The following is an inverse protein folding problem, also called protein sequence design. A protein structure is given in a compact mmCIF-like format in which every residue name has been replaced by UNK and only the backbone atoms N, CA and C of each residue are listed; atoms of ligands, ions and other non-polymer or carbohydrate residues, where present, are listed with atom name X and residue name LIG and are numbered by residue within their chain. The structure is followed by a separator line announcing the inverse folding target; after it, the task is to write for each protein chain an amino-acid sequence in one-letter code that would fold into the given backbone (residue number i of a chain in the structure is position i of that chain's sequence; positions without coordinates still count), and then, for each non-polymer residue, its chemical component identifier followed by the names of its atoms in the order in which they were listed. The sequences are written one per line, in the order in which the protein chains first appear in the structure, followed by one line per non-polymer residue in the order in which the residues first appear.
data_IF_513082135840
#
_entry.id   IF_513082135840
#
_cell.length_a   1.000
_cell.length_b   1.000
_cell.length_c   1.000
_cell.angle_alpha   90.00
_cell.angle_beta   90.00
_cell.angle_gamma   90.00
#
_symmetry.space_group_name_H-M   'P 1'
#
loop_
_entity.id
_entity.type
_entity.pdbx_description
1 polymer ?
#
# COMPACT_ATOMS: atom_id res chain seq x y z
N UNK A 1 -32.16 1.72 -60.59
CA UNK A 1 -33.03 3.14 -59.88
C UNK A 1 -32.41 3.58 -58.56
N UNK A 2 -31.79 4.69 -58.03
CA UNK A 2 -31.80 5.37 -56.98
C UNK A 2 -31.66 4.38 -55.79
N UNK A 3 -30.56 5.32 -54.92
CA UNK A 3 -29.96 6.27 -55.19
C UNK A 3 -28.92 5.98 -53.77
N UNK A 4 -27.68 6.25 -53.99
CA UNK A 4 -26.66 6.47 -53.42
C UNK A 4 -26.44 7.55 -52.19
N UNK A 5 -26.51 7.69 -51.22
CA UNK A 5 -26.09 8.61 -50.33
C UNK A 5 -24.95 8.26 -49.24
N UNK A 6 -23.42 8.33 -49.61
CA UNK A 6 -22.53 8.46 -48.86
C UNK A 6 -22.46 9.74 -48.11
N UNK A 7 -22.95 9.96 -46.62
CA UNK A 7 -22.22 10.94 -46.10
C UNK A 7 -21.18 10.88 -45.06
N UNK A 8 -20.01 11.28 -44.96
CA UNK A 8 -18.67 11.10 -44.54
C UNK A 8 -18.51 11.94 -43.15
N UNK A 9 -18.15 11.86 -42.26
CA UNK A 9 -17.38 12.67 -41.49
C UNK A 9 -18.00 12.96 -39.84
N UNK A 10 -17.48 12.74 -38.90
CA UNK A 10 -15.95 12.63 -38.25
C UNK A 10 -16.59 12.42 -36.76
N UNK A 11 -15.26 11.62 -36.88
CA UNK A 11 -14.57 11.61 -34.92
C UNK A 11 -14.84 12.15 -33.94
N UNK A 12 -14.89 11.32 -33.15
CA UNK A 12 -14.61 12.06 -31.38
C UNK A 12 -14.59 10.89 -30.14
N UNK A 13 -14.00 10.20 -30.24
CA UNK A 13 -13.32 9.72 -28.68
C UNK A 13 -14.11 8.91 -28.19
N UNK A 14 -13.44 7.41 -28.53
CA UNK A 14 -14.03 6.11 -27.71
C UNK A 14 -13.02 6.47 -25.75
N UNK A 15 -13.94 6.85 -25.30
CA UNK A 15 -13.64 6.55 -24.35
C UNK A 15 -13.15 5.49 -23.37
N UNK A 16 -12.29 4.57 -24.34
CA UNK A 16 -11.61 3.80 -23.48
C UNK A 16 -11.27 3.94 -22.03
N UNK A 17 -12.46 3.97 -21.27
CA UNK A 17 -11.99 4.02 -19.93
C UNK A 17 -11.03 2.40 -19.93
N UNK A 18 -9.21 2.52 -19.56
CA UNK A 18 -9.03 1.56 -19.42
C UNK A 18 -9.35 0.76 -17.98
N UNK A 19 -10.63 0.13 -17.91
CA UNK A 19 -10.81 -0.57 -16.31
C UNK A 19 -9.66 -1.82 -16.94
N UNK A 20 -8.15 -1.40 -16.14
CA UNK A 20 -7.01 -1.86 -15.72
C UNK A 20 -7.78 -3.54 -15.29
N UNK A 21 -7.73 -4.40 -15.60
CA UNK A 21 -8.17 -5.67 -15.00
C UNK A 21 -7.50 -5.24 -13.31
N UNK A 22 -8.50 -5.53 -12.76
CA UNK A 22 -7.68 -5.60 -11.22
C UNK A 22 -6.78 -6.79 -11.04
N UNK A 23 -5.62 -6.52 -10.97
CA UNK A 23 -4.70 -7.20 -10.55
C UNK A 23 -5.01 -7.89 -9.51
N UNK A 24 -4.84 -9.62 -10.16
CA UNK A 24 -5.08 -10.55 -9.30
C UNK A 24 -4.06 -11.04 -8.24
N UNK A 25 -2.48 -10.86 -8.39
CA UNK A 25 -1.97 -11.11 -7.88
C UNK A 25 -0.99 -10.21 -7.80
N UNK A 26 -0.58 -9.79 -6.69
CA UNK A 26 0.64 -8.65 -6.14
C UNK A 26 1.88 -9.64 -5.90
N UNK A 27 3.17 -8.70 -6.16
CA UNK A 27 4.58 -8.86 -6.06
C UNK A 27 5.30 -8.05 -5.42
N UNK A 28 6.41 -8.61 -4.08
CA UNK A 28 6.97 -7.44 -3.30
C UNK A 28 7.38 -6.38 -4.33
N UNK A 29 7.41 -6.63 -5.56
CA UNK A 29 8.64 -4.77 -6.35
C UNK A 29 7.23 -3.98 -6.83
N UNK A 30 5.93 -4.66 -6.24
CA UNK A 30 4.42 -3.35 -6.12
C UNK A 30 5.05 -2.93 -4.45
N UNK A 31 5.34 -2.78 -4.01
CA UNK A 31 5.49 -2.56 -2.39
C UNK A 31 7.36 -1.76 -2.56
N UNK A 32 8.25 -2.01 -3.37
CA UNK A 32 9.13 -1.10 -3.32
C UNK A 32 9.22 0.15 -3.68
N UNK A 33 9.77 0.99 -2.33
CA UNK A 33 10.31 2.47 -2.59
C UNK A 33 10.11 2.95 -1.01
N UNK A 34 9.82 4.25 -0.92
CA UNK A 34 9.73 4.82 0.59
C UNK A 34 8.26 4.82 0.68
N UNK A 35 7.75 4.68 1.76
CA UNK A 35 5.97 5.15 2.00
C UNK A 35 5.71 5.81 3.44
N UNK A 36 5.33 7.16 3.22
CA UNK A 36 5.08 7.59 4.55
C UNK A 36 3.52 7.26 5.31
N UNK A 37 3.87 7.19 6.87
CA UNK A 37 2.38 6.76 7.36
C UNK A 37 1.71 8.21 7.05
N UNK A 38 0.62 8.05 6.69
CA UNK A 38 -0.33 9.39 6.34
C UNK A 38 -1.53 9.57 7.89
N UNK A 39 -2.30 8.03 8.37
CA UNK A 39 -3.14 8.42 9.52
C UNK A 39 -2.59 7.11 10.05
N UNK A 40 -3.19 7.09 11.98
CA UNK A 40 -3.18 5.36 12.39
C UNK A 40 -3.93 5.78 12.87
N UNK A 41 -4.50 4.64 14.37
CA UNK A 41 -5.13 4.33 15.22
C UNK A 41 -4.17 4.89 16.64
N UNK A 42 -2.93 5.07 16.61
CA UNK A 42 -1.82 5.45 17.11
C UNK A 42 -1.13 6.47 16.27
N UNK A 43 -1.93 7.75 16.56
CA UNK A 43 -0.95 9.03 15.66
C UNK A 43 0.39 9.15 16.21
N UNK A 44 0.89 8.97 17.04
CA UNK A 44 2.13 9.60 17.42
C UNK A 44 3.05 9.07 16.23
N UNK A 45 2.91 8.09 15.62
CA UNK A 45 3.78 7.83 14.81
C UNK A 45 3.62 8.07 13.23
N UNK A 46 2.39 8.88 13.16
CA UNK A 46 2.39 9.82 11.64
C UNK A 46 3.07 10.77 11.24
N UNK A 47 3.27 10.42 9.93
CA UNK A 47 4.34 10.66 8.93
C UNK A 47 5.86 10.21 9.05
N UNK A 48 6.00 9.32 10.12
CA UNK A 48 7.05 7.91 9.86
C UNK A 48 7.33 7.20 7.98
N UNK A 49 8.17 7.26 7.85
CA UNK A 49 8.72 6.74 6.72
C UNK A 49 9.24 5.39 6.54
N UNK A 50 8.92 4.40 6.20
CA UNK A 50 9.38 2.97 5.90
C UNK A 50 9.60 3.21 4.40
N UNK A 51 11.00 2.19 4.19
CA UNK A 51 11.72 2.22 2.59
C UNK A 51 11.81 0.66 2.70
N UNK A 52 11.31 0.08 1.54
CA UNK A 52 11.37 -1.44 0.70
C UNK A 52 12.42 -1.70 -0.23
N UNK A 53 13.50 -2.09 -0.09
CA UNK A 53 14.81 -2.30 -1.06
C UNK A 53 14.24 -3.09 -2.06
N UNK A 54 14.68 -3.31 -3.16
CA UNK A 54 14.26 -3.92 -4.12
C UNK A 54 14.86 -5.80 -3.62
N UNK A 55 13.69 -6.54 -4.16
CA UNK A 55 13.80 -7.93 -3.68
C UNK A 55 13.58 -8.28 -2.23
N UNK A 56 13.28 -7.40 -1.39
CA UNK A 56 13.27 -7.11 0.01
C UNK A 56 12.15 -7.64 0.74
N UNK A 57 11.91 -8.44 1.45
CA UNK A 57 10.64 -8.90 2.48
C UNK A 57 10.64 -7.92 3.74
N UNK A 58 11.52 -7.00 3.51
CA UNK A 58 11.36 -6.17 4.67
C UNK A 58 11.45 -5.05 4.42
N UNK A 59 10.99 -3.85 5.43
CA UNK A 59 10.95 -2.01 5.54
C UNK A 59 11.86 -1.93 6.60
N UNK A 60 12.32 -0.76 6.59
CA UNK A 60 12.86 -0.02 7.38
C UNK A 60 12.90 1.23 7.70
N UNK A 61 12.10 1.87 8.68
CA UNK A 61 12.14 3.24 9.22
C UNK A 61 13.73 3.95 8.50
N UNK A 62 12.92 5.31 8.30
CA UNK A 62 14.09 5.94 7.30
C UNK A 62 14.05 7.09 8.09
N UNK A 63 12.50 7.76 8.45
CA UNK A 63 12.07 8.70 9.46
C UNK A 63 11.32 8.22 10.32
N UNK A 64 11.50 8.81 11.91
CA UNK A 64 10.73 8.56 12.70
C UNK A 64 10.11 9.60 12.97
N UNK A 65 8.89 10.39 13.88
CA UNK A 65 8.65 11.69 14.49
C UNK A 65 9.17 11.24 15.71
N UNK A 66 9.50 13.14 16.48
CA UNK A 66 10.00 13.22 17.97
C UNK A 66 8.87 12.46 18.86
N UNK A 67 7.58 12.34 18.32
CA UNK A 67 6.39 11.52 19.61
C UNK A 67 6.72 10.30 19.47
N UNK A 68 7.31 9.67 18.70
CA UNK A 68 7.00 8.01 18.12
C UNK A 68 8.11 7.41 18.93
N UNK A 69 7.43 6.32 19.19
CA UNK A 69 8.40 5.47 20.14
C UNK A 69 9.75 4.50 19.24
N UNK A 70 9.23 4.62 18.17
CA UNK A 70 10.01 3.84 16.82
C UNK A 70 11.60 4.75 16.76
N UNK A 71 12.47 4.35 16.12
CA UNK A 71 14.14 4.67 16.18
C UNK A 71 14.29 4.26 14.06
N UNK A 72 14.95 5.40 13.95
CA UNK A 72 15.16 4.95 12.51
C UNK A 72 16.30 3.97 12.51
N UNK A 73 16.20 3.16 11.71
CA UNK A 73 16.99 1.93 11.01
C UNK A 73 16.18 0.88 11.42
N UNK A 74 15.14 0.77 12.48
CA UNK A 74 14.64 -0.61 12.68
C UNK A 74 13.60 -1.18 11.59
N UNK A 75 13.63 -2.34 11.81
CA UNK A 75 12.53 -3.13 11.04
C UNK A 75 11.32 -3.15 11.19
N UNK A 76 10.73 -1.95 10.78
CA UNK A 76 9.09 -2.05 11.04
C UNK A 76 8.09 -3.48 10.31
N UNK A 77 8.25 -3.63 8.82
CA UNK A 77 7.82 -4.10 8.73
C UNK A 77 8.81 -5.27 8.38
N UNK A 78 8.38 -7.24 8.56
CA UNK A 78 9.16 -8.34 8.25
C UNK A 78 8.50 -9.59 7.94
N UNK A 79 8.73 -10.14 6.71
CA UNK A 79 8.30 -11.39 6.07
C UNK A 79 7.34 -10.82 5.48
N UNK A 80 7.39 -9.85 4.88
CA UNK A 80 6.46 -9.92 3.35
C UNK A 80 6.24 -10.59 2.78
N UNK A 81 4.64 -11.23 2.48
CA UNK A 81 4.95 -12.15 1.49
C UNK A 81 3.46 -11.85 0.50
N UNK A 82 3.40 -11.81 -0.65
CA UNK A 82 2.07 -11.79 -1.10
C UNK A 82 1.06 -12.75 -1.11
N UNK A 83 -0.22 -12.49 -1.22
CA UNK A 83 -1.55 -13.22 -0.96
C UNK A 83 -2.38 -13.51 -1.86
N UNK A 84 -3.25 -13.99 -1.59
CA UNK A 84 -4.73 -14.29 -2.84
C UNK A 84 -5.66 -13.73 -2.40
N UNK A 85 -6.25 -13.16 -3.37
CA UNK A 85 -7.92 -12.27 -3.06
C UNK A 85 -7.94 -10.89 -2.50
N UNK A 86 -8.49 -10.60 -1.59
CA UNK A 86 -8.54 -9.24 -1.57
C UNK A 86 -7.69 -8.57 -0.04
N UNK A 87 -6.70 -9.41 0.48
CA UNK A 87 -5.63 -9.18 1.03
C UNK A 87 -4.48 -9.51 0.30
N UNK A 88 -3.43 -8.41 0.03
CA UNK A 88 -2.40 -8.60 -1.01
C UNK A 88 -1.19 -8.86 -0.36
N UNK A 89 -0.89 -8.63 0.85
CA UNK A 89 0.33 -8.96 1.61
C UNK A 89 0.05 -9.26 2.88
N UNK A 90 0.77 -10.29 3.28
CA UNK A 90 0.51 -10.85 5.05
C UNK A 90 2.09 -10.19 5.43
N UNK A 91 1.99 -9.96 6.77
CA UNK A 91 3.66 -9.37 7.35
C UNK A 91 3.35 -9.48 9.00
N UNK A 92 4.93 -9.35 9.42
CA UNK A 92 4.70 -8.78 10.90
C UNK A 92 5.05 -7.34 11.16
N UNK A 93 4.14 -6.31 11.76
CA UNK A 93 4.26 -5.05 11.92
C UNK A 93 4.62 -4.82 13.42
N UNK A 94 6.30 -4.03 13.32
CA UNK A 94 6.67 -4.18 14.96
C UNK A 94 5.56 -2.89 15.63
N UNK A 95 5.22 -3.10 16.94
CA UNK A 95 4.16 -2.15 17.28
C UNK A 95 5.25 -1.13 18.52
N UNK A 96 4.55 -0.47 18.90
CA UNK A 96 5.30 0.99 19.20
C UNK A 96 5.85 0.14 20.64
N UNK A 97 5.50 -0.73 21.30
CA UNK A 97 6.05 -1.42 22.34
C UNK A 97 7.18 -2.85 21.99
N UNK A 98 7.42 -2.90 20.68
CA UNK A 98 9.03 -3.44 20.03
C UNK A 98 8.36 -5.05 19.89
N UNK A 99 7.26 -5.10 20.10
CA UNK A 99 6.34 -6.85 19.60
C UNK A 99 5.55 -6.37 18.28
N UNK A 100 6.41 -7.54 17.51
CA UNK A 100 5.72 -8.15 16.08
C UNK A 100 4.57 -8.53 16.28
N UNK A 101 3.70 -7.71 15.68
CA UNK A 101 2.58 -8.02 15.70
C UNK A 101 2.00 -8.64 14.14
N UNK A 102 1.29 -9.49 13.79
CA UNK A 102 1.03 -10.03 11.94
C UNK A 102 -0.21 -8.80 12.07
N UNK A 103 -0.14 -8.94 10.32
CA UNK A 103 -0.52 -7.75 9.89
C UNK A 103 -1.34 -8.21 8.39
N UNK A 104 -1.75 -7.21 7.41
CA UNK A 104 -2.02 -7.22 6.52
C UNK A 104 -1.89 -5.98 5.32
N UNK A 105 -1.57 -6.14 4.76
CA UNK A 105 -1.15 -5.32 3.38
C UNK A 105 -2.45 -4.93 2.37
N UNK A 106 -3.35 -3.95 2.52
CA UNK A 106 -4.80 -4.13 0.78
C UNK A 106 -4.24 -2.93 0.57
N UNK A 107 -3.10 -2.89 -0.64
CA UNK A 107 -3.11 -2.09 -1.92
C UNK A 107 -4.18 -1.81 -2.48
N UNK A 108 -4.31 -0.37 -2.38
CA UNK A 108 -5.64 0.42 -2.41
C UNK A 108 -5.27 1.12 -3.93
N UNK A 109 -4.47 1.70 -3.97
CA UNK A 109 -3.60 1.87 -5.78
C UNK A 109 -2.35 1.48 -5.94
N UNK A 110 -1.19 1.99 -6.92
CA UNK A 110 0.06 1.82 -6.68
C UNK A 110 0.65 2.81 -5.89
N UNK A 111 0.38 4.31 -4.91
CA UNK A 111 0.83 4.81 -4.56
C UNK A 111 0.14 4.92 -3.01
N UNK A 112 -1.19 3.88 -2.72
CA UNK A 112 -2.12 4.30 -1.60
C UNK A 112 -2.23 2.68 -0.82
N UNK A 113 -1.87 2.83 0.78
CA UNK A 113 -2.42 1.26 0.71
C UNK A 113 -2.44 1.58 2.52
N UNK A 114 -3.35 0.60 2.83
CA UNK A 114 -3.86 0.31 4.26
C UNK A 114 -3.35 -1.05 4.65
N UNK A 115 -2.58 -0.77 6.00
CA UNK A 115 -2.46 -1.81 7.26
C UNK A 115 -3.17 -2.57 8.14
N UNK A 116 -3.49 -3.54 8.41
CA UNK A 116 -4.42 -3.61 9.13
C UNK A 116 -3.64 -4.61 10.15
N UNK A 117 -3.61 -5.03 11.65
CA UNK A 117 -3.20 -5.56 11.97
C UNK A 117 -4.35 -7.06 12.90
N UNK A 118 -3.99 -8.00 12.79
CA UNK A 118 -4.90 -8.70 13.15
C UNK A 118 -5.74 -9.10 14.30
N UNK A 119 -4.82 -8.81 14.92
CA UNK A 119 -5.45 -8.39 16.71
C UNK A 119 -5.92 -7.29 16.90
N UNK A 120 -6.60 -6.16 15.96
CA UNK A 120 -7.35 -5.08 15.90
C UNK A 120 -8.81 -5.22 16.37
N UNK A 121 -9.24 -4.78 17.47
CA UNK A 121 -8.88 -3.38 18.12
C UNK A 121 -7.84 -3.39 19.09
N UNK A 122 -7.37 -4.55 19.59
CA UNK A 122 -6.47 -4.47 20.77
C UNK A 122 -4.95 -4.21 20.41
N UNK A 123 -4.66 -4.36 19.05
CA UNK A 123 -3.50 -3.86 19.10
C UNK A 123 -3.19 -2.52 18.80
N UNK A 124 -2.09 -1.46 19.35
CA UNK A 124 -1.39 0.01 19.02
C UNK A 124 -1.42 -0.02 17.62
N UNK A 125 -1.92 1.08 17.09
CA UNK A 125 -1.53 1.05 15.74
C UNK A 125 -2.61 0.53 14.71
N UNK A 126 -3.50 -0.46 14.93
CA UNK A 126 -3.84 -1.72 14.46
C UNK A 126 -4.43 -1.25 13.44
N UNK A 127 -5.00 -0.16 12.63
CA UNK A 127 -5.28 0.41 11.43
C UNK A 127 -4.43 1.50 11.18
N UNK A 128 -3.47 1.26 9.69
CA UNK A 128 -2.85 2.22 9.21
C UNK A 128 -2.90 2.68 7.74
N UNK A 129 -3.09 4.06 7.54
CA UNK A 129 -2.99 4.47 6.10
C UNK A 129 -1.32 4.91 5.81
N UNK A 130 -1.35 4.79 4.23
CA UNK A 130 0.23 4.98 3.70
C UNK A 130 0.39 5.58 2.72
N UNK A 131 1.08 6.33 2.07
CA UNK A 131 1.21 6.57 0.75
C UNK A 131 2.55 6.77 0.50
N UNK A 132 2.67 6.04 -0.89
CA UNK A 132 4.07 6.50 -1.96
C UNK A 132 4.55 7.55 -1.75
N UNK A 133 6.05 7.96 -1.84
CA UNK A 133 6.79 9.05 -1.88
C UNK A 133 7.42 9.36 -2.70
#
# INVERSE_FOLDING_TARGET
MNKLKCLLLLLGVISIGACRPDKTSYELHDLEGDWRRTWSTDYRSDSMIVRILPKSDSAFITFSPTSSDFTNGQVKWEGIHPTVGDIHFQLYDLSADSTPLKANIVLKSATKLELNSVDYPDAPGGVQEWEKI
#
